data_IF_887975610029
#
_entry.id   IF_887975610029
#
_cell.length_a   1.000
_cell.length_b   1.000
_cell.length_c   1.000
_cell.angle_alpha   90.00
_cell.angle_beta   90.00
_cell.angle_gamma   90.00
#
_symmetry.space_group_name_H-M   'P 1'
#
loop_
_entity.id
_entity.type
_entity.pdbx_description
1 polymer ?
#
# COMPACT_ATOMS: atom_id res chain seq x y z
N UNK A 1 9.26 -5.91 -23.58
CA UNK A 1 8.39 -6.11 -22.86
C UNK A 1 8.08 -4.54 -22.42
N UNK A 2 7.47 -3.76 -24.08
CA UNK A 2 7.46 -2.24 -23.67
C UNK A 2 6.27 -1.62 -24.30
N UNK A 3 5.44 -2.69 -24.62
CA UNK A 3 3.94 -1.91 -24.91
C UNK A 3 3.24 -2.99 -24.38
N UNK A 4 2.59 -3.20 -23.26
CA UNK A 4 1.42 -4.12 -22.89
C UNK A 4 0.63 -2.21 -22.26
N UNK A 5 -0.36 -1.83 -22.94
CA UNK A 5 -1.25 -1.32 -22.45
C UNK A 5 -2.06 -2.04 -21.93
N UNK A 6 -1.85 -2.64 -20.53
CA UNK A 6 -3.17 -2.55 -19.42
C UNK A 6 -3.39 -1.91 -19.13
N UNK A 7 -5.04 -2.36 -19.92
CA UNK A 7 -6.31 -1.91 -19.57
C UNK A 7 -7.01 -1.70 -18.20
N UNK A 8 -6.00 -1.17 -17.46
CA UNK A 8 -6.49 -0.36 -16.07
C UNK A 8 -7.89 0.19 -15.73
N UNK A 9 -8.42 -1.31 -14.67
CA UNK A 9 -9.68 -1.32 -14.45
C UNK A 9 -9.65 -0.10 -13.38
N UNK A 10 -11.09 0.53 -13.63
CA UNK A 10 -11.55 2.00 -13.08
C UNK A 10 -12.27 1.24 -11.65
N UNK A 11 -11.62 1.59 -10.22
CA UNK A 11 -12.20 1.17 -9.08
C UNK A 11 -13.80 1.58 -8.83
N UNK A 12 -14.44 0.19 -7.98
CA UNK A 12 -16.42 0.56 -8.29
C UNK A 12 -16.43 1.72 -7.48
N UNK A 13 -15.39 2.38 -6.29
CA UNK A 13 -16.03 3.04 -5.75
C UNK A 13 -15.94 4.70 -6.25
N UNK A 14 -15.19 5.02 -7.51
CA UNK A 14 -14.95 5.85 -8.30
C UNK A 14 -16.28 6.95 -8.42
N UNK A 15 -16.22 8.19 -7.94
CA UNK A 15 -17.29 9.03 -8.05
C UNK A 15 -16.84 9.83 -9.23
N UNK A 16 -17.87 10.21 -10.61
CA UNK A 16 -17.90 10.72 -11.87
C UNK A 16 -18.66 11.46 -12.57
N UNK A 17 -18.69 11.55 -13.28
CA UNK A 17 -20.08 12.00 -13.94
C UNK A 17 -19.56 11.17 -15.66
N UNK A 18 -20.73 10.81 -16.24
CA UNK A 18 -20.68 9.77 -17.20
C UNK A 18 -20.49 11.14 -18.56
N UNK A 19 -19.69 10.67 -19.13
CA UNK A 19 -18.99 11.17 -20.44
C UNK A 19 -18.24 9.99 -21.25
N UNK A 20 -19.00 10.69 -22.71
CA UNK A 20 -18.04 9.83 -23.93
C UNK A 20 -16.90 10.47 -24.00
N UNK A 21 -15.83 9.42 -24.03
CA UNK A 21 -14.72 9.80 -24.15
C UNK A 21 -13.90 10.09 -25.87
N UNK A 22 -13.47 11.15 -25.76
CA UNK A 22 -13.17 11.89 -26.99
C UNK A 22 -12.29 10.70 -28.21
N UNK A 23 -11.46 9.91 -27.23
CA UNK A 23 -10.29 9.00 -27.94
C UNK A 23 -10.94 7.72 -27.75
N UNK A 24 -11.31 7.03 -27.34
CA UNK A 24 -12.05 5.78 -27.33
C UNK A 24 -13.38 5.32 -27.90
N UNK A 25 -13.97 6.59 -27.46
CA UNK A 25 -15.71 6.75 -28.03
C UNK A 25 -16.51 5.55 -27.08
N UNK A 26 -16.14 5.17 -25.74
CA UNK A 26 -16.59 4.99 -24.77
C UNK A 26 -17.34 5.48 -23.71
N UNK A 27 -18.61 5.15 -22.82
CA UNK A 27 -18.75 5.89 -22.03
C UNK A 27 -17.95 5.50 -20.47
N UNK A 28 -17.07 6.79 -20.28
CA UNK A 28 -16.69 6.68 -19.04
C UNK A 28 -16.36 7.27 -18.00
N UNK A 29 -16.62 7.42 -16.58
CA UNK A 29 -16.54 8.38 -15.86
C UNK A 29 -15.81 9.15 -15.67
N UNK A 30 -16.32 10.40 -15.76
CA UNK A 30 -15.43 11.55 -15.85
C UNK A 30 -14.78 12.48 -14.65
N UNK A 31 -13.81 12.84 -14.28
CA UNK A 31 -13.96 13.88 -12.62
C UNK A 31 -13.38 14.91 -13.09
N UNK A 32 -13.41 16.06 -12.78
CA UNK A 32 -12.82 17.24 -13.31
C UNK A 32 -11.13 17.72 -12.58
N UNK A 33 -10.29 17.83 -13.43
CA UNK A 33 -8.73 17.80 -12.99
C UNK A 33 -8.39 19.31 -12.57
N UNK A 34 -9.07 20.15 -12.43
CA UNK A 34 -9.50 21.20 -11.88
C UNK A 34 -9.63 20.82 -9.98
N UNK A 35 -10.57 20.07 -10.12
CA UNK A 35 -11.46 19.99 -8.38
C UNK A 35 -10.17 19.32 -7.94
N UNK A 36 -9.99 17.89 -8.90
CA UNK A 36 -8.70 17.06 -8.22
C UNK A 36 -7.49 17.71 -8.06
N UNK A 37 -6.70 18.44 -8.93
CA UNK A 37 -5.92 19.59 -8.15
C UNK A 37 -5.74 20.42 -6.90
N UNK A 38 -7.39 21.22 -6.43
CA UNK A 38 -7.61 21.64 -5.27
C UNK A 38 -7.25 20.48 -3.49
N UNK A 39 -8.08 19.30 -4.27
CA UNK A 39 -7.43 18.02 -3.17
C UNK A 39 -6.68 17.70 -3.17
N UNK A 40 -5.94 17.85 -4.00
CA UNK A 40 -4.05 17.60 -3.97
C UNK A 40 -3.16 18.57 -2.97
N UNK A 41 -3.51 19.85 -3.20
CA UNK A 41 -3.29 21.05 -2.78
C UNK A 41 -3.27 21.07 -0.75
N UNK A 42 -4.80 20.65 -0.67
CA UNK A 42 -5.24 20.29 0.68
C UNK A 42 -4.17 19.33 1.61
N UNK A 43 -4.32 18.07 0.36
CA UNK A 43 -3.79 17.09 1.15
C UNK A 43 -2.28 17.10 1.54
N UNK A 44 -1.38 17.98 0.12
CA UNK A 44 -0.31 18.13 0.66
C UNK A 44 0.02 19.36 1.47
N UNK A 45 -0.76 19.86 2.02
CA UNK A 45 -0.64 21.31 3.05
C UNK A 45 -0.91 20.13 4.44
N UNK A 46 -1.64 19.32 4.09
CA UNK A 46 -1.66 18.11 5.61
C UNK A 46 -0.80 17.28 5.49
N UNK A 47 0.06 17.19 4.63
CA UNK A 47 1.51 16.27 4.54
C UNK A 47 2.43 16.97 5.42
N UNK A 48 2.60 18.40 4.67
CA UNK A 48 3.93 19.45 5.22
C UNK A 48 3.30 19.78 7.07
N UNK A 49 2.14 20.15 7.01
CA UNK A 49 1.68 20.00 8.55
C UNK A 49 2.31 18.73 9.55
N UNK A 50 1.82 17.82 9.39
CA UNK A 50 2.15 16.43 10.06
C UNK A 50 4.09 16.91 10.60
N UNK A 51 4.64 16.61 8.69
CA UNK A 51 5.94 17.18 9.20
C UNK A 51 6.34 18.19 10.44
N UNK A 52 6.06 19.14 9.70
CA UNK A 52 6.49 20.24 11.08
C UNK A 52 5.66 19.97 12.26
N UNK A 53 4.95 19.14 12.54
CA UNK A 53 4.37 19.00 13.65
C UNK A 53 5.92 17.67 14.39
N UNK A 54 5.86 16.73 13.45
CA UNK A 54 6.82 15.64 14.32
C UNK A 54 8.30 16.23 14.52
N UNK A 55 8.77 17.14 13.82
CA UNK A 55 9.97 17.88 13.46
C UNK A 55 10.23 19.29 15.00
N UNK A 56 8.78 19.87 15.00
CA UNK A 56 8.55 20.27 16.39
C UNK A 56 8.17 19.65 18.03
N UNK A 57 7.97 18.52 17.75
CA UNK A 57 8.06 17.00 18.87
C UNK A 57 9.77 16.95 18.94
N UNK A 58 10.21 16.68 17.63
CA UNK A 58 11.82 16.09 18.19
C UNK A 58 12.89 17.27 18.67
N UNK A 59 12.28 18.51 18.27
CA UNK A 59 13.31 19.61 19.31
C UNK A 59 12.70 20.61 20.00
N UNK A 60 11.55 19.98 20.41
CA UNK A 60 11.08 20.72 21.96
C UNK A 60 10.79 19.64 23.04
N UNK A 61 11.56 18.35 23.05
CA UNK A 61 12.12 17.80 23.82
C UNK A 61 13.48 17.49 23.76
N UNK A 62 13.98 18.95 24.78
CA UNK A 62 15.02 19.06 24.64
C UNK A 62 16.10 18.65 26.82
N UNK A 63 14.54 18.08 27.36
CA UNK A 63 15.08 18.57 28.67
C UNK A 63 15.49 17.21 29.21
N UNK A 64 15.38 16.09 28.91
CA UNK A 64 16.27 14.80 29.84
C UNK A 64 16.93 13.74 28.40
N UNK A 65 17.48 13.35 28.75
CA UNK A 65 18.06 12.67 27.86
C UNK A 65 17.75 10.84 27.40
N UNK A 66 17.55 10.31 28.74
CA UNK A 66 17.32 9.04 28.20
C UNK A 66 16.13 8.53 27.66
N UNK A 67 15.13 9.17 28.32
CA UNK A 67 13.25 9.57 28.20
C UNK A 67 13.05 9.45 27.35
N UNK A 68 13.22 10.42 26.53
CA UNK A 68 13.29 11.03 25.23
C UNK A 68 13.08 10.05 23.96
N UNK A 69 13.74 9.35 23.98
CA UNK A 69 13.49 8.05 23.02
C UNK A 69 12.26 7.35 23.14
N UNK A 70 12.27 6.73 24.19
CA UNK A 70 10.94 5.91 24.27
C UNK A 70 10.12 6.43 24.61
N UNK A 71 9.71 7.92 25.16
CA UNK A 71 8.71 8.86 25.22
C UNK A 71 8.35 9.33 23.82
N UNK A 72 9.20 9.55 22.78
CA UNK A 72 9.36 10.28 21.36
C UNK A 72 8.72 8.85 20.38
N UNK A 73 9.32 8.05 20.68
CA UNK A 73 8.94 6.44 19.98
C UNK A 73 6.94 6.45 19.93
N UNK A 74 7.23 6.12 21.88
CA UNK A 74 5.20 6.68 21.89
C UNK A 74 4.69 7.17 21.26
N UNK A 75 4.97 8.36 21.41
CA UNK A 75 4.11 9.74 20.90
C UNK A 75 4.34 9.12 19.17
N UNK A 76 5.17 8.93 18.64
CA UNK A 76 5.41 8.69 17.04
C UNK A 76 4.30 7.76 16.72
N UNK A 77 4.49 6.44 17.57
CA UNK A 77 3.58 5.40 17.39
C UNK A 77 1.73 5.40 17.26
N UNK A 78 1.39 6.76 18.57
CA UNK A 78 0.39 7.33 18.49
C UNK A 78 -0.22 7.83 17.67
N UNK A 79 0.57 8.47 16.86
CA UNK A 79 0.42 9.89 16.12
C UNK A 79 0.01 9.06 15.05
N UNK A 80 0.86 8.08 14.59
CA UNK A 80 0.71 7.37 13.69
C UNK A 80 -0.11 6.54 13.10
N UNK A 81 -0.36 5.78 14.57
CA UNK A 81 -2.34 5.41 14.71
C UNK A 81 -3.15 6.23 13.96
N UNK A 82 -3.34 7.11 14.71
CA UNK A 82 -4.06 8.08 14.01
C UNK A 82 -4.40 8.59 13.20
N UNK A 83 -3.14 9.23 12.11
CA UNK A 83 -2.93 9.43 11.28
C UNK A 83 -2.57 8.28 10.21
N UNK A 84 -2.59 7.17 10.19
CA UNK A 84 -2.90 5.94 9.22
C UNK A 84 -4.73 5.98 8.86
N UNK A 85 -5.33 5.91 10.01
CA UNK A 85 -7.59 6.16 10.44
C UNK A 85 -7.82 7.27 9.44
N UNK A 86 -6.91 8.49 9.52
CA UNK A 86 -7.09 9.78 8.79
C UNK A 86 -6.65 9.76 7.14
N UNK A 87 -5.28 8.66 7.14
CA UNK A 87 -4.95 8.53 5.82
C UNK A 87 -6.12 7.97 4.72
N UNK A 88 -6.70 6.98 5.57
CA UNK A 88 -7.93 6.48 4.15
C UNK A 88 -8.83 7.03 4.20
N UNK A 89 -9.16 7.65 5.12
CA UNK A 89 -10.59 8.67 4.90
C UNK A 89 -9.84 9.70 3.73
N UNK A 90 -8.80 10.14 4.20
CA UNK A 90 -8.49 11.67 3.38
C UNK A 90 -8.16 10.73 1.46
N UNK A 91 -7.85 9.61 1.34
CA UNK A 91 -7.45 8.64 0.18
C UNK A 91 -8.81 8.34 -0.59
N UNK A 92 -9.61 7.86 -0.18
CA UNK A 92 -11.52 7.79 -0.47
C UNK A 92 -11.49 9.36 -0.94
N UNK A 93 -12.07 10.43 -0.21
CA UNK A 93 -11.60 11.82 -0.67
C UNK A 93 -10.88 12.30 -1.97
N UNK A 94 -9.99 11.57 -2.52
CA UNK A 94 -8.96 12.03 -2.90
C UNK A 94 -9.62 11.47 -4.59
N UNK A 95 -9.94 10.40 -4.46
CA UNK A 95 -11.06 9.50 -5.41
C UNK A 95 -10.10 9.27 -6.43
N UNK A 96 -9.24 8.40 -6.21
CA UNK A 96 -8.43 7.83 -7.50
C UNK A 96 -9.26 7.24 -8.53
N UNK A 97 -9.05 7.19 -9.75
CA UNK A 97 -9.63 6.72 -11.01
C UNK A 97 -9.34 5.28 -11.09
N UNK A 98 -7.98 4.66 -11.46
CA UNK A 98 -7.34 3.47 -10.63
C UNK A 98 -6.35 3.19 -9.72
N UNK A 99 -7.00 1.61 -9.47
CA UNK A 99 -6.65 1.14 -8.26
C UNK A 99 -5.64 -0.06 -8.82
N UNK A 100 -4.12 0.51 -9.07
CA UNK A 100 -3.40 -0.36 -9.40
C UNK A 100 -2.87 -1.95 -8.63
N UNK A 101 -3.57 -2.58 -9.45
CA UNK A 101 -4.01 -4.16 -9.13
C UNK A 101 -3.63 -4.59 -7.30
N UNK A 102 -4.97 -5.10 -7.07
CA UNK A 102 -4.94 -6.29 -5.93
C UNK A 102 -6.53 -6.79 -6.04
N UNK A 103 -7.63 -6.15 -6.35
CA UNK A 103 -8.90 -6.49 -6.34
C UNK A 103 -9.46 -7.32 -7.31
N UNK A 104 -8.88 -7.80 -8.53
CA UNK A 104 -9.55 -8.57 -9.09
C UNK A 104 -9.41 -10.28 -9.23
N UNK A 105 -8.31 -10.65 -7.89
CA UNK A 105 -8.56 -11.85 -7.82
C UNK A 105 -9.57 -12.42 -7.01
N UNK A 106 -10.40 -12.12 -6.79
CA UNK A 106 -11.61 -12.07 -5.59
C UNK A 106 -12.41 -12.32 -6.74
N UNK A 107 -12.63 -11.66 -7.60
CA UNK A 107 -13.87 -11.80 -9.11
C UNK A 107 -13.96 -12.84 -9.55
N UNK A 108 -12.76 -13.26 -9.83
CA UNK A 108 -12.31 -14.99 -10.61
C UNK A 108 -12.56 -15.94 -10.21
N UNK A 109 -11.93 -15.97 -9.03
CA UNK A 109 -11.84 -17.32 -7.95
C UNK A 109 -13.40 -17.63 -7.57
N UNK A 110 -14.35 -16.68 -7.42
CA UNK A 110 -16.07 -17.09 -6.65
C UNK A 110 -16.85 -17.34 -8.26
N UNK A 111 -16.02 -17.21 -9.47
CA UNK A 111 -17.01 -17.49 -10.66
C UNK A 111 -16.35 -18.75 -11.20
N UNK A 112 -15.22 -18.87 -11.03
CA UNK A 112 -14.66 -20.44 -11.75
C UNK A 112 -14.89 -21.50 -10.72
N UNK A 113 -15.22 -21.34 -9.16
CA UNK A 113 -15.37 -22.22 -8.24
C UNK A 113 -16.94 -22.58 -8.44
N UNK A 114 -17.66 -21.67 -8.82
CA UNK A 114 -18.85 -21.46 -8.81
C UNK A 114 -19.51 -22.21 -9.92
N UNK A 115 -18.99 -22.46 -11.04
CA UNK A 115 -18.92 -23.31 -12.01
C UNK A 115 -18.66 -24.82 -11.77
N UNK A 116 -17.25 -25.00 -11.65
CA UNK A 116 -16.19 -26.22 -11.31
C UNK A 116 -17.06 -27.11 -10.01
N UNK A 117 -17.75 -26.59 -9.49
CA UNK A 117 -18.00 -27.27 -8.10
C UNK A 117 -19.65 -27.93 -8.56
N UNK A 118 -20.18 -27.89 -9.87
CA UNK A 118 -21.41 -28.18 -10.35
C UNK A 118 -21.32 -29.28 -11.03
N UNK A 119 -20.43 -30.13 -11.39
CA UNK A 119 -20.97 -31.22 -11.60
C UNK A 119 -20.08 -32.92 -12.40
N UNK A 120 -18.86 -32.81 -11.79
CA UNK A 120 -18.11 -33.80 -12.53
C UNK A 120 -16.82 -35.10 -11.80
N UNK A 121 -16.72 -34.42 -10.52
CA UNK A 121 -14.92 -35.09 -10.30
C UNK A 121 -14.95 -35.46 -8.64
N UNK A 122 -16.22 -35.93 -8.29
CA UNK A 122 -16.46 -35.86 -6.67
C UNK A 122 -15.84 -37.57 -6.19
N UNK A 123 -15.48 -38.45 -7.39
CA UNK A 123 -15.61 -39.60 -6.32
C UNK A 123 -14.20 -40.16 -6.87
N UNK A 124 -13.21 -39.55 -7.51
CA UNK A 124 -11.79 -40.75 -7.75
C UNK A 124 -10.57 -40.41 -7.60
N UNK A 125 -10.92 -38.93 -6.61
CA UNK A 125 -9.29 -37.87 -6.21
C UNK A 125 -9.39 -37.89 -5.07
N UNK A 126 -10.06 -38.16 -3.92
CA UNK A 126 -10.23 -38.15 -2.74
C UNK A 126 -8.75 -38.72 -2.31
N UNK A 127 -8.53 -39.06 -2.19
CA UNK A 127 -6.99 -39.39 -1.77
C UNK A 127 -5.72 -38.77 -2.10
N UNK A 128 -6.18 -38.40 -3.53
CA UNK A 128 -4.59 -36.76 -4.09
C UNK A 128 -5.32 -35.20 -3.78
N UNK A 129 -6.58 -35.21 -3.20
CA UNK A 129 -7.66 -33.84 -2.52
C UNK A 129 -7.43 -33.94 -1.59
N UNK A 130 -6.91 -34.67 -0.49
CA UNK A 130 -7.07 -34.39 1.06
C UNK A 130 -5.87 -33.74 1.03
N UNK A 131 -4.61 -34.04 1.07
CA UNK A 131 -2.87 -33.45 1.02
C UNK A 131 -3.56 -31.70 -0.49
N UNK A 132 -3.91 -31.95 -1.34
CA UNK A 132 -3.90 -30.45 -2.02
C UNK A 132 -4.71 -29.56 -1.45
N UNK A 133 -5.84 -30.11 -0.65
CA UNK A 133 -6.98 -29.33 0.48
C UNK A 133 -6.46 -28.77 1.76
N UNK A 134 -5.66 -29.66 2.54
CA UNK A 134 -4.91 -29.48 3.36
C UNK A 134 -3.66 -28.13 2.85
N UNK A 135 -2.95 -28.14 1.58
CA UNK A 135 -2.77 -27.18 1.10
C UNK A 135 -3.18 -26.30 1.18
N UNK A 136 -4.46 -26.14 0.83
CA UNK A 136 -5.22 -24.79 0.18
C UNK A 136 -5.43 -23.64 1.41
N UNK A 137 -6.45 -25.31 2.53
CA UNK A 137 -6.61 -24.61 3.65
C UNK A 137 -5.11 -23.92 4.14
N UNK A 138 -4.45 -24.61 4.89
CA UNK A 138 -2.87 -23.56 5.06
C UNK A 138 -2.44 -22.26 4.01
N UNK A 139 -2.42 -22.33 2.53
CA UNK A 139 -2.98 -21.05 1.92
C UNK A 139 -4.03 -20.60 2.17
N UNK A 140 -5.56 -20.58 2.70
CA UNK A 140 -6.00 -19.71 3.25
C UNK A 140 -6.13 -19.45 4.49
N UNK A 141 -5.33 -19.68 5.12
CA UNK A 141 -4.92 -19.21 6.54
C UNK A 141 -3.89 -18.27 6.98
N UNK A 142 -2.91 -18.07 5.49
CA UNK A 142 -1.96 -17.30 5.71
C UNK A 142 -3.31 -15.00 5.26
N UNK A 143 -2.52 -15.05 6.02
CA UNK A 143 -2.97 -13.35 5.81
C UNK A 143 -2.68 -13.03 4.26
N UNK A 144 -3.64 -11.87 3.65
CA UNK A 144 -3.36 -11.65 1.75
C UNK A 144 -2.29 -10.84 2.06
N UNK A 145 -0.89 -10.88 1.04
CA UNK A 145 -0.09 -10.27 1.20
C UNK A 145 -1.01 -8.59 0.78
N UNK A 146 -0.65 -7.35 1.82
CA UNK A 146 -0.98 -6.84 1.56
C UNK A 146 -0.65 -5.77 0.34
N UNK A 147 0.56 -5.78 -0.16
CA UNK A 147 1.20 -4.84 -0.60
C UNK A 147 2.95 -5.11 -0.72
N UNK A 148 3.28 -5.16 -1.96
CA UNK A 148 4.93 -5.54 -2.70
C UNK A 148 5.95 -3.68 -2.05
N UNK A 149 4.75 -2.60 -1.76
CA UNK A 149 5.26 -1.11 -1.56
C UNK A 149 5.88 -1.48 -0.60
N UNK A 150 5.38 -2.14 0.79
CA UNK A 150 6.47 -2.35 2.23
C UNK A 150 7.50 -2.48 1.98
N UNK A 151 7.48 -3.87 0.90
CA UNK A 151 9.01 -4.47 0.87
C UNK A 151 9.84 -3.91 0.15
N UNK A 152 9.29 -3.11 -0.36
CA UNK A 152 10.23 -2.04 -1.84
C UNK A 152 10.50 -1.11 -0.70
N UNK A 153 10.10 -0.57 0.10
CA UNK A 153 9.88 1.13 1.26
C UNK A 153 10.88 -0.25 1.93
N UNK A 154 10.74 -0.78 2.28
CA UNK A 154 11.86 -1.66 3.77
C UNK A 154 13.15 -1.16 3.21
N UNK A 155 13.32 -1.53 1.32
CA UNK A 155 14.50 -1.63 0.68
C UNK A 155 15.23 -0.83 0.36
N UNK A 156 14.21 0.40 -0.21
CA UNK A 156 14.55 1.52 -0.12
C UNK A 156 15.03 2.14 0.55
N UNK A 157 14.48 2.39 2.18
CA UNK A 157 14.96 3.11 3.09
C UNK A 157 16.18 2.90 3.57
N UNK A 158 16.60 1.09 3.83
CA UNK A 158 17.85 0.38 3.65
C UNK A 158 18.79 1.17 2.55
N UNK A 159 18.55 1.36 1.52
CA UNK A 159 19.57 1.75 0.47
C UNK A 159 19.72 3.54 1.09
N UNK A 160 19.13 4.51 1.38
CA UNK A 160 18.55 5.33 1.93
C UNK A 160 19.77 5.66 3.10
N UNK A 161 19.47 4.83 4.02
CA UNK A 161 20.50 4.67 5.08
C UNK A 161 22.19 4.57 4.70
N UNK A 162 21.92 3.25 3.82
CA UNK A 162 23.34 3.07 3.04
C UNK A 162 24.19 4.16 2.46
N UNK A 163 23.60 5.04 1.94
CA UNK A 163 24.25 5.87 1.01
C UNK A 163 24.44 7.20 1.49
N UNK A 164 23.17 8.34 2.55
CA UNK A 164 23.31 9.47 2.91
C UNK A 164 24.08 9.44 4.34
N UNK A 165 23.75 8.08 5.11
CA UNK A 165 24.68 8.28 6.41
C UNK A 165 25.94 7.73 6.65
N UNK A 166 26.27 7.18 5.68
CA UNK A 166 27.63 6.48 5.45
C UNK A 166 28.66 7.95 5.37
N UNK A 167 28.74 9.03 4.65
CA UNK A 167 29.60 10.10 4.55
C UNK A 167 29.04 11.31 5.54
N UNK A 168 28.30 11.07 6.78
CA UNK A 168 27.41 12.00 7.58
C UNK A 168 28.14 11.21 9.16
N UNK A 169 29.06 10.40 9.29
CA UNK A 169 29.18 9.66 10.40
C UNK A 169 30.42 8.72 10.37
N UNK A 170 31.33 8.59 10.89
CA UNK A 170 32.95 7.70 11.25
C UNK A 170 32.40 6.87 11.53
N UNK A 171 31.15 5.88 11.92
CA UNK A 171 30.71 4.77 12.28
C UNK A 171 30.14 4.23 11.42
N UNK A 172 29.63 5.34 10.65
CA UNK A 172 28.50 4.93 9.17
C UNK A 172 29.04 3.55 8.47
N UNK A 173 29.77 2.97 7.88
CA UNK A 173 30.33 2.03 7.39
C UNK A 173 29.79 0.34 7.85
N UNK A 174 29.15 0.22 9.23
CA UNK A 174 28.15 -0.67 9.85
C UNK A 174 26.83 -0.71 9.14
N UNK A 175 26.12 0.30 8.55
CA UNK A 175 24.94 0.12 8.29
C UNK A 175 24.47 -0.51 7.12
N UNK A 176 25.83 -0.33 5.83
CA UNK A 176 25.61 -0.97 5.09
C UNK A 176 25.84 -2.80 5.05
N UNK A 177 26.76 -2.95 6.10
CA UNK A 177 26.54 -4.60 6.84
C UNK A 177 25.47 -5.31 7.06
N UNK A 178 24.67 -3.98 8.21
CA UNK A 178 23.99 -4.61 8.63
C UNK A 178 22.61 -4.82 7.59
N UNK A 179 22.29 -4.17 6.73
CA UNK A 179 21.40 -4.43 5.98
C UNK A 179 21.87 -5.09 5.12
N UNK A 180 22.98 -5.41 4.46
CA UNK A 180 23.25 -6.82 3.67
C UNK A 180 23.06 -8.15 4.48
N UNK A 181 22.73 -8.30 5.92
CA UNK A 181 22.75 -9.33 7.28
C UNK A 181 20.82 -9.30 7.00
N UNK A 182 20.32 -8.20 6.42
CA UNK A 182 18.78 -8.54 6.59
C UNK A 182 18.37 -8.79 5.73
N UNK A 183 18.59 -8.62 4.50
CA UNK A 183 18.42 -8.74 3.09
C UNK A 183 18.54 -10.29 2.31
#
# INVERSE_FOLDING_TARGET
MLDFEEDEFVRPEFKGVNRISPITNKTELYYSPQTRKLKYVVIFGFTILKMCATAGASVGLTYEKLFRGIALGAVIFMLSAIFKKFGHKLSEWENHKYDSDFENSLVEKKIAVKMAKRKRKQFKREGNIVEKLQRVEKGAKFAPYDSTVEDYLEMFIQMGFATFLVMAYPCGPLAPLLAFVNN
#
